data_IF_173817426889
#
_entry.id   IF_173817426889
#
_cell.length_a   1.000
_cell.length_b   1.000
_cell.length_c   1.000
_cell.angle_alpha   90.00
_cell.angle_beta   90.00
_cell.angle_gamma   90.00
#
_symmetry.space_group_name_H-M   'P 1'
#
loop_
_entity.id
_entity.type
_entity.pdbx_description
1 polymer ?
#
# COMPACT_ATOMS: atom_id res chain seq x y z
N UNK A 1 -23.04 -18.12 -8.93
CA UNK A 1 -22.64 -17.33 -7.96
C UNK A 1 -22.31 -16.34 -9.56
N UNK A 2 -22.30 -15.14 -9.44
CA UNK A 2 -21.85 -14.25 -10.36
C UNK A 2 -21.25 -13.01 -9.65
N UNK A 3 -20.22 -12.07 -10.14
CA UNK A 3 -19.35 -11.18 -9.69
C UNK A 3 -19.41 -10.00 -10.65
N UNK A 4 -20.03 -9.04 -10.60
CA UNK A 4 -20.19 -7.70 -11.53
C UNK A 4 -19.53 -6.89 -10.30
N UNK A 5 -18.63 -6.01 -11.22
CA UNK A 5 -18.03 -5.04 -11.40
C UNK A 5 -18.99 -3.48 -11.90
N UNK A 6 -19.25 -2.40 -11.04
CA UNK A 6 -19.72 -0.90 -11.46
C UNK A 6 -18.96 -0.41 -12.34
N UNK A 7 -19.11 -0.13 -13.83
CA UNK A 7 -18.62 1.06 -14.17
C UNK A 7 -18.96 2.23 -14.28
N UNK A 8 -18.15 2.93 -13.82
CA UNK A 8 -18.80 4.63 -13.43
C UNK A 8 -18.57 5.42 -14.62
N UNK A 9 -18.10 4.89 -15.74
CA UNK A 9 -18.11 5.54 -16.86
C UNK A 9 -19.81 5.53 -17.79
N UNK A 10 -20.03 4.21 -17.57
CA UNK A 10 -21.04 3.19 -18.38
C UNK A 10 -22.74 3.03 -17.73
N UNK A 11 -22.55 3.80 -16.26
CA UNK A 11 -23.13 3.54 -15.30
C UNK A 11 -23.60 1.92 -15.36
N UNK A 12 -22.72 1.22 -15.49
CA UNK A 12 -23.65 -0.36 -16.25
C UNK A 12 -23.06 -1.43 -15.18
N UNK A 13 -23.82 -2.43 -14.40
CA UNK A 13 -23.04 -3.30 -13.83
C UNK A 13 -22.08 -4.40 -15.22
N UNK A 14 -21.09 -4.54 -14.75
CA UNK A 14 -20.42 -5.52 -15.90
C UNK A 14 -20.14 -7.16 -15.58
N UNK A 15 -20.57 -7.96 -15.73
CA UNK A 15 -20.19 -8.99 -14.98
C UNK A 15 -18.78 -9.41 -15.83
N UNK A 16 -18.20 -9.96 -14.53
CA UNK A 16 -16.87 -10.44 -14.50
C UNK A 16 -16.78 -11.59 -14.61
N UNK A 17 -15.69 -12.28 -15.37
CA UNK A 17 -15.47 -13.84 -15.43
C UNK A 17 -14.81 -13.88 -14.42
N UNK A 18 -15.54 -14.42 -13.04
CA UNK A 18 -14.54 -14.71 -11.74
C UNK A 18 -14.30 -16.34 -12.24
N UNK A 19 -12.80 -16.58 -11.82
CA UNK A 19 -12.50 -18.24 -11.63
C UNK A 19 -12.32 -18.29 -10.50
N UNK A 20 -13.60 -19.40 -10.17
CA UNK A 20 -13.32 -19.68 -8.74
C UNK A 20 -12.27 -20.94 -8.31
N UNK A 21 -11.62 -20.52 -7.52
CA UNK A 21 -10.24 -20.76 -6.28
C UNK A 21 -10.97 -21.65 -5.09
N UNK A 22 -11.85 -22.53 -5.61
CA UNK A 22 -12.02 -24.15 -5.09
C UNK A 22 -10.20 -24.37 -3.90
N UNK A 23 -9.79 -23.50 -3.14
CA UNK A 23 -9.19 -24.09 -1.76
C UNK A 23 -9.92 -25.30 -0.95
N UNK A 24 -9.63 -26.24 -1.44
CA UNK A 24 -10.15 -27.33 -0.97
C UNK A 24 -9.21 -27.82 0.92
N UNK A 25 -10.38 -27.81 1.73
CA UNK A 25 -10.22 -27.83 3.43
C UNK A 25 -11.18 -27.34 4.14
N UNK A 26 -12.47 -27.52 4.06
CA UNK A 26 -13.16 -27.96 5.33
C UNK A 26 -13.77 -26.90 5.83
N UNK A 27 -14.08 -25.48 5.05
CA UNK A 27 -14.84 -24.43 5.63
C UNK A 27 -16.16 -24.12 3.90
N UNK A 28 -17.14 -24.10 4.24
CA UNK A 28 -18.23 -23.20 3.50
C UNK A 28 -18.04 -21.83 2.86
N UNK A 29 -16.29 -21.88 2.36
CA UNK A 29 -16.22 -20.22 1.89
C UNK A 29 -15.64 -20.37 0.71
N UNK A 30 -16.40 -19.59 0.00
CA UNK A 30 -15.88 -19.44 -1.71
C UNK A 30 -14.98 -18.31 -1.55
N UNK A 31 -13.77 -18.25 -2.28
CA UNK A 31 -12.50 -17.23 -2.45
C UNK A 31 -12.90 -16.60 -4.13
N UNK A 32 -12.99 -15.36 -4.38
CA UNK A 32 -12.88 -14.92 -5.09
C UNK A 32 -11.68 -13.90 -5.54
N UNK A 33 -10.74 -13.54 -6.40
CA UNK A 33 -10.16 -12.40 -6.88
C UNK A 33 -10.52 -11.90 -7.82
N UNK A 34 -11.12 -10.80 -7.73
CA UNK A 34 -10.72 -9.42 -8.84
C UNK A 34 -10.11 -8.74 -8.82
N UNK A 35 -9.05 -8.77 -9.75
CA UNK A 35 -7.88 -7.38 -9.93
C UNK A 35 -8.74 -6.22 -10.74
N UNK A 36 -8.97 -5.23 -9.99
CA UNK A 36 -9.14 -3.87 -10.82
C UNK A 36 -7.48 -2.95 -9.98
N UNK A 37 -7.24 -2.03 -11.34
CA UNK A 37 -6.54 -1.32 -11.31
C UNK A 37 -6.42 -0.13 -10.44
N UNK A 38 -7.91 0.20 -10.39
CA UNK A 38 -8.46 1.40 -9.39
C UNK A 38 -9.50 0.76 -8.26
N UNK A 39 -9.56 1.78 -7.08
CA UNK A 39 -11.12 1.46 -5.84
C UNK A 39 -12.33 1.70 -6.65
N UNK A 40 -13.17 0.19 -6.58
CA UNK A 40 -14.27 -0.05 -7.38
C UNK A 40 -15.40 -0.41 -6.11
N UNK A 41 -16.37 -0.46 -6.74
CA UNK A 41 -17.71 -1.26 -6.15
C UNK A 41 -17.84 -2.80 -6.80
N UNK A 42 -17.80 -3.93 -6.05
CA UNK A 42 -18.94 -4.86 -6.28
C UNK A 42 -19.39 -5.72 -5.87
N UNK A 43 -20.42 -6.72 -6.82
CA UNK A 43 -21.60 -6.83 -5.81
C UNK A 43 -21.46 -8.53 -6.03
N UNK A 44 -21.68 -9.00 -5.14
CA UNK A 44 -21.82 -10.33 -5.12
C UNK A 44 -23.23 -11.14 -5.36
N UNK A 45 -23.96 -11.23 -6.54
CA UNK A 45 -24.85 -12.43 -5.99
C UNK A 45 -24.83 -14.04 -6.64
N UNK A 46 -25.36 -14.29 -5.07
CA UNK A 46 -25.44 -15.71 -4.90
C UNK A 46 -27.17 -16.76 -5.10
N UNK A 47 -27.44 -16.89 -6.57
CA UNK A 47 -28.24 -17.91 -7.12
C UNK A 47 -28.52 -18.88 -6.04
N UNK A 48 -29.73 -18.50 -5.15
CA UNK A 48 -29.73 -19.09 -3.99
C UNK A 48 -30.94 -20.72 -4.98
N UNK A 49 -30.24 -21.25 -4.80
CA UNK A 49 -30.81 -22.38 -5.96
C UNK A 49 -32.32 -22.90 -4.87
N UNK A 50 -33.03 -21.88 -4.55
CA UNK A 50 -34.39 -22.30 -3.98
C UNK A 50 -35.59 -22.23 -5.31
N UNK A 51 -35.27 -23.54 -5.91
CA UNK A 51 -36.27 -24.04 -6.94
C UNK A 51 -36.85 -23.40 -7.96
N UNK A 52 -35.81 -23.62 -8.90
CA UNK A 52 -36.60 -23.55 -10.36
C UNK A 52 -37.55 -24.64 -10.48
N UNK A 53 -38.34 -23.95 -10.13
CA UNK A 53 -39.83 -23.92 -11.05
C UNK A 53 -40.24 -23.52 -12.15
N UNK A 54 -39.34 -24.03 -13.19
CA UNK A 54 -39.57 -23.40 -14.74
C UNK A 54 -41.53 -23.87 -14.89
N UNK A 55 -41.66 -22.11 -14.77
CA UNK A 55 -43.20 -22.43 -15.47
C UNK A 55 -43.18 -21.10 -16.25
N UNK A 56 -43.10 -21.87 -17.42
CA UNK A 56 -43.12 -20.64 -18.98
C UNK A 56 -44.57 -20.80 -18.67
N UNK A 57 -45.94 -19.33 -17.74
CA UNK A 57 -46.97 -18.63 -18.14
C UNK A 57 -46.99 -17.93 -18.19
N UNK A 58 -47.11 -17.44 -19.51
CA UNK A 58 -47.39 -16.08 -19.73
C UNK A 58 -48.40 -15.37 -19.42
N UNK A 59 -47.89 -14.27 -18.23
CA UNK A 59 -48.30 -12.69 -18.25
C UNK A 59 -47.44 -12.00 -18.70
N UNK A 60 -48.36 -11.24 -19.63
CA UNK A 60 -47.99 -9.80 -19.95
C UNK A 60 -47.45 -8.70 -19.17
N UNK A 61 -46.36 -8.45 -19.02
CA UNK A 61 -45.80 -7.56 -18.42
C UNK A 61 -46.16 -5.75 -19.03
N UNK A 62 -46.69 -5.17 -18.14
CA UNK A 62 -46.80 -3.83 -18.87
C UNK A 62 -45.78 -2.60 -18.97
N UNK A 63 -45.64 -2.65 -20.13
CA UNK A 63 -44.16 -1.69 -20.69
C UNK A 63 -44.11 -0.62 -20.05
N UNK A 64 -43.84 -0.26 -18.40
CA UNK A 64 -43.66 1.29 -18.12
C UNK A 64 -42.46 1.52 -18.86
N UNK A 65 -42.60 2.68 -19.34
CA UNK A 65 -41.63 3.40 -20.32
C UNK A 65 -40.75 4.74 -19.50
N UNK A 66 -39.68 4.01 -18.78
CA UNK A 66 -39.15 4.36 -17.81
C UNK A 66 -38.47 5.93 -18.59
N UNK A 67 -38.22 7.63 -18.36
CA UNK A 67 -37.67 8.08 -18.91
C UNK A 67 -36.27 8.20 -18.06
N UNK A 68 -35.53 8.11 -18.71
CA UNK A 68 -34.34 8.10 -18.31
C UNK A 68 -33.75 9.90 -18.74
N UNK A 69 -33.63 10.26 -17.22
CA UNK A 69 -32.93 11.85 -17.56
C UNK A 69 -31.64 11.61 -17.78
N UNK A 70 -30.79 12.79 -18.24
CA UNK A 70 -29.81 12.71 -18.87
C UNK A 70 -28.83 12.88 -17.30
N UNK A 71 -27.60 12.15 -17.13
CA UNK A 71 -27.02 11.95 -15.65
C UNK A 71 -26.12 13.26 -15.94
N UNK A 72 -25.50 14.36 -15.12
CA UNK A 72 -24.64 15.33 -15.46
C UNK A 72 -23.07 14.67 -15.96
N UNK A 73 -22.35 15.31 -17.30
CA UNK A 73 -21.05 14.99 -17.28
C UNK A 73 -19.88 15.32 -16.28
N UNK A 74 -20.04 14.45 -15.57
CA UNK A 74 -18.07 14.11 -14.76
C UNK A 74 -17.17 15.75 -15.09
N UNK A 75 -16.95 16.67 -14.65
CA UNK A 75 -16.03 17.36 -14.69
C UNK A 75 -14.27 17.03 -14.51
N UNK A 76 -13.38 17.33 -15.66
CA UNK A 76 -12.13 16.61 -15.30
C UNK A 76 -11.39 17.02 -14.28
N UNK A 77 -11.30 15.72 -13.82
CA UNK A 77 -10.61 16.52 -12.29
C UNK A 77 -8.77 16.47 -12.05
N UNK A 78 -8.63 17.83 -12.46
CA UNK A 78 -6.92 17.67 -12.58
C UNK A 78 -5.90 16.76 -11.20
N UNK A 79 -5.33 16.11 -12.29
CA UNK A 79 -4.08 15.54 -11.59
C UNK A 79 -3.31 16.00 -10.42
N UNK A 80 -3.12 15.81 -9.21
CA UNK A 80 -2.19 16.66 -8.54
C UNK A 80 -0.69 16.49 -9.11
N UNK A 81 0.19 17.59 -8.88
CA UNK A 81 1.38 17.59 -9.26
C UNK A 81 2.53 16.73 -8.60
N UNK A 82 3.11 16.29 -8.87
CA UNK A 82 4.21 15.43 -8.58
C UNK A 82 5.22 15.57 -7.31
N UNK A 83 5.01 15.49 -6.34
CA UNK A 83 5.78 16.14 -5.27
C UNK A 83 7.12 15.97 -5.25
N UNK A 84 8.00 16.35 -5.19
CA UNK A 84 9.54 16.34 -5.51
C UNK A 84 10.05 15.14 -4.09
N UNK A 85 10.60 14.40 -4.38
CA UNK A 85 11.49 13.25 -3.62
C UNK A 85 12.27 14.02 -3.01
N UNK A 86 12.60 13.78 -1.83
CA UNK A 86 13.79 14.78 -0.61
C UNK A 86 15.11 13.89 -1.36
N UNK A 87 16.49 14.30 -1.67
CA UNK A 87 17.83 14.27 -1.42
C UNK A 87 18.39 13.36 -0.39
N UNK A 88 18.78 12.39 -0.76
CA UNK A 88 19.37 11.48 0.69
C UNK A 88 20.00 12.49 1.41
N UNK A 89 20.35 12.38 2.51
CA UNK A 89 21.58 13.21 3.58
C UNK A 89 22.24 12.39 3.46
N UNK A 90 23.81 13.45 3.41
CA UNK A 90 25.06 13.14 3.64
C UNK A 90 25.10 12.22 4.86
N UNK A 91 25.77 11.77 5.47
CA UNK A 91 26.28 10.76 6.86
C UNK A 91 27.39 11.44 7.04
N UNK A 92 27.61 12.08 8.26
CA UNK A 92 28.54 13.12 8.70
C UNK A 92 29.94 11.92 8.45
N UNK A 93 31.26 12.61 7.98
CA UNK A 93 32.12 11.73 8.02
C UNK A 93 33.04 12.02 9.24
N UNK A 94 33.44 10.86 10.40
CA UNK A 94 34.11 11.03 11.43
C UNK A 94 35.45 11.65 10.65
N UNK A 95 35.69 13.14 12.37
CA UNK A 95 36.53 13.63 11.98
C UNK A 95 38.09 12.80 12.88
N UNK A 96 38.92 12.31 12.23
CA UNK A 96 39.93 12.16 12.48
C UNK A 96 40.76 12.85 13.51
N UNK A 97 40.90 12.24 14.59
CA UNK A 97 41.03 12.84 16.34
C UNK A 97 42.95 13.31 15.33
N UNK A 98 43.33 14.65 15.43
CA UNK A 98 44.45 15.67 14.73
C UNK A 98 45.30 15.61 15.80
N UNK A 99 45.89 16.84 16.25
CA UNK A 99 47.07 16.80 17.43
C UNK A 99 46.75 15.97 18.79
N UNK A 100 45.44 15.73 18.93
CA UNK A 100 44.99 15.48 20.36
C UNK A 100 45.66 14.20 21.04
N UNK A 101 46.31 13.42 20.27
CA UNK A 101 46.73 12.07 20.41
C UNK A 101 48.37 12.19 20.73
N UNK A 102 48.62 13.60 19.86
CA UNK A 102 50.07 14.05 20.12
C UNK A 102 50.43 14.52 21.05
N UNK A 103 49.28 15.84 21.59
CA UNK A 103 49.28 16.18 22.82
C UNK A 103 49.11 15.48 23.82
N UNK A 104 48.31 14.49 23.99
CA UNK A 104 48.25 14.08 25.21
C UNK A 104 49.82 12.82 25.46
N UNK A 105 50.10 12.52 24.25
CA UNK A 105 51.48 11.84 24.84
C UNK A 105 52.34 12.56 25.33
N UNK A 106 52.81 13.94 24.65
CA UNK A 106 53.43 15.01 25.54
C UNK A 106 53.53 15.42 26.52
N UNK A 107 51.85 15.70 26.80
CA UNK A 107 51.50 16.09 28.20
C UNK A 107 51.61 15.28 28.97
N UNK A 108 51.58 13.06 28.95
CA UNK A 108 51.76 12.63 29.87
C UNK A 108 53.58 12.38 29.76
N UNK A 109 54.32 12.30 28.94
CA UNK A 109 55.62 12.74 28.88
C UNK A 109 56.31 14.19 29.97
N UNK A 110 55.34 15.01 29.75
CA UNK A 110 55.83 16.09 30.60
C UNK A 110 55.77 15.84 32.06
N UNK A 111 54.83 14.92 32.71
CA UNK A 111 54.28 14.73 33.65
C UNK A 111 55.07 13.54 34.38
N UNK A 112 55.62 13.22 33.38
CA UNK A 112 56.40 11.21 33.68
C UNK A 112 58.03 11.95 33.88
N UNK A 113 58.03 12.61 32.87
CA UNK A 113 59.77 12.68 32.68
C UNK A 113 60.16 13.61 33.80
N UNK A 114 59.57 14.61 34.58
CA UNK A 114 60.74 15.21 35.98
C UNK A 114 60.08 14.12 37.42
N UNK A 115 59.51 13.05 37.13
CA UNK A 115 59.01 12.09 37.90
C UNK A 115 60.54 11.03 38.25
N UNK A 116 60.31 10.83 36.76
CA UNK A 116 61.38 9.99 36.38
C UNK A 116 62.80 10.53 36.48
N UNK A 117 62.79 12.08 36.51
CA UNK A 117 64.43 12.48 36.70
C UNK A 117 64.36 12.76 38.04
N UNK A 118 63.64 12.63 38.94
CA UNK A 118 63.86 13.00 40.41
C UNK A 118 63.72 12.05 41.24
N UNK A 119 63.31 10.25 40.49
CA UNK A 119 64.12 9.50 41.14
C UNK A 119 65.58 9.30 41.00
N UNK A 120 66.46 9.76 41.95
CA UNK A 120 67.73 9.40 42.69
C UNK A 120 68.59 10.35 43.20
N UNK A 121 67.87 10.90 44.00
CA UNK A 121 68.39 12.11 45.23
C UNK A 121 68.74 11.20 46.50
N UNK A 122 69.03 9.89 46.74
CA UNK A 122 69.24 9.28 48.39
C UNK A 122 69.25 10.30 49.00
N UNK A 123 68.96 10.76 50.19
CA UNK A 123 69.25 11.38 51.31
C UNK A 123 70.49 11.25 51.95
#
# INVERSE_FOLDING_TARGET
ISLFYYDYNKAIWVEQNASEIVLGGGSDKVYYTATSPSLGTFAICTISKSKLKSESEELQMPSSTVTLTPSPTPTPTSSPAATPTPKPSQTPTPESPGFEAVLAIVGLLAVLYPLKRSGFKKP
#
